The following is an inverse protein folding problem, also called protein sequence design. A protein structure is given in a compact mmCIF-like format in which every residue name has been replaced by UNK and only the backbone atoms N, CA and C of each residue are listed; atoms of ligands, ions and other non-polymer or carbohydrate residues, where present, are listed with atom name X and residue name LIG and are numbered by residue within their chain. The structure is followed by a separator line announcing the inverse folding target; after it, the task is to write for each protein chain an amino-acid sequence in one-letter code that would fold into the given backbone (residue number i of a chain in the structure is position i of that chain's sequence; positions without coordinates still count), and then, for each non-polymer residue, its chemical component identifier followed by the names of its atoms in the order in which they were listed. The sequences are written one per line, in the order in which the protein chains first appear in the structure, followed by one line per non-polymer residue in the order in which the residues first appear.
data_IF_921915623533
#
_entry.id   IF_921915623533
#
_cell.length_a   1.000
_cell.length_b   1.000
_cell.length_c   1.000
_cell.angle_alpha   90.00
_cell.angle_beta   90.00
_cell.angle_gamma   90.00
#
_symmetry.space_group_name_H-M   'P 1'
#
loop_
_entity.id
_entity.type
_entity.pdbx_description
1 polymer ?
#
# COMPACT_ATOMS: atom_id res chain seq x y z
N UNK A 1 -8.12 31.42 -16.06
CA UNK A 1 -8.99 31.13 -14.55
C UNK A 1 -8.18 29.57 -14.84
N UNK A 2 -6.95 29.71 -14.24
CA UNK A 2 -5.70 28.71 -13.64
C UNK A 2 -6.71 27.48 -12.73
N UNK A 3 -7.19 26.49 -13.12
CA UNK A 3 -7.82 25.30 -12.17
C UNK A 3 -6.49 24.71 -11.52
N UNK A 4 -6.37 25.32 -10.40
CA UNK A 4 -5.26 24.80 -9.76
C UNK A 4 -5.65 23.13 -9.34
N UNK A 5 -5.79 22.33 -9.84
CA UNK A 5 -5.68 20.68 -9.27
C UNK A 5 -4.95 20.83 -8.09
N UNK A 6 -5.72 20.65 -6.84
CA UNK A 6 -4.98 20.22 -5.27
C UNK A 6 -5.04 18.85 -5.50
N UNK A 7 -3.30 18.66 -6.17
CA UNK A 7 -2.62 17.13 -5.96
C UNK A 7 -2.76 16.82 -4.55
N UNK A 8 -3.61 15.84 -4.38
CA UNK A 8 -4.14 14.78 -3.09
C UNK A 8 -2.78 14.61 -2.29
N UNK A 9 -2.77 14.09 -1.11
CA UNK A 9 -1.68 13.51 -0.10
C UNK A 9 -1.70 12.07 -0.99
N UNK A 10 -2.67 11.75 -1.22
CA UNK A 10 -2.85 10.19 -1.56
C UNK A 10 -2.17 9.72 -2.95
N UNK A 11 -2.58 10.96 -4.09
CA UNK A 11 -2.15 10.80 -5.31
C UNK A 11 -0.44 11.04 -4.97
N UNK A 12 0.02 11.81 -4.42
CA UNK A 12 1.71 12.13 -4.09
C UNK A 12 2.22 10.67 -3.56
N UNK A 13 1.71 10.08 -2.29
CA UNK A 13 2.03 9.22 -2.02
C UNK A 13 2.02 7.75 -2.90
N UNK A 14 1.18 7.54 -4.05
CA UNK A 14 0.84 6.61 -4.48
C UNK A 14 1.68 7.41 -6.05
N UNK A 15 1.82 8.21 -6.56
CA UNK A 15 2.77 8.48 -7.38
C UNK A 15 4.52 8.36 -7.36
N UNK A 16 4.87 8.46 -5.37
CA UNK A 16 6.04 7.96 -5.13
C UNK A 16 6.36 6.35 -5.46
N UNK A 17 5.42 5.31 -5.00
CA UNK A 17 5.79 4.01 -4.75
C UNK A 17 5.42 4.18 -6.31
N UNK A 18 4.69 4.47 -6.85
CA UNK A 18 4.78 3.92 -8.21
C UNK A 18 5.91 4.19 -8.83
N UNK A 19 6.43 5.30 -8.96
CA UNK A 19 7.97 5.48 -9.48
C UNK A 19 9.33 4.78 -8.68
N UNK A 20 8.98 4.27 -7.48
CA UNK A 20 10.03 3.43 -6.71
C UNK A 20 9.64 2.26 -7.56
N UNK A 21 8.55 1.60 -7.88
CA UNK A 21 8.66 0.18 -8.14
C UNK A 21 9.49 0.53 -9.93
N UNK A 22 8.55 1.30 -10.69
CA UNK A 22 8.83 1.64 -11.93
C UNK A 22 10.12 1.85 -12.61
N UNK A 23 10.58 3.00 -12.12
CA UNK A 23 12.13 3.59 -12.26
C UNK A 23 12.82 2.31 -11.67
N UNK A 24 12.72 1.77 -10.28
CA UNK A 24 14.13 1.54 -9.39
C UNK A 24 14.70 2.63 -8.74
N UNK A 25 14.01 3.58 -8.23
CA UNK A 25 14.64 4.76 -7.80
C UNK A 25 14.21 4.80 -5.79
N UNK A 26 15.32 4.93 -5.65
CA UNK A 26 15.28 5.15 -4.23
C UNK A 26 14.10 6.08 -3.64
N UNK A 27 13.24 5.46 -2.26
CA UNK A 27 12.17 6.04 -1.58
C UNK A 27 12.90 8.02 -1.59
N UNK A 28 13.74 8.24 -1.28
CA UNK A 28 14.41 9.35 -1.36
C UNK A 28 14.25 10.36 -2.69
N UNK A 29 14.48 9.62 -3.89
CA UNK A 29 15.29 10.37 -5.54
C UNK A 29 13.52 10.50 -5.80
N UNK A 30 12.73 9.07 -5.56
CA UNK A 30 10.96 9.28 -6.02
C UNK A 30 10.69 10.16 -4.88
N UNK A 31 10.81 10.55 -3.68
CA UNK A 31 10.13 11.66 -2.95
C UNK A 31 10.58 13.29 -4.04
N UNK A 32 12.07 13.32 -3.77
CA UNK A 32 12.57 14.81 -4.75
C UNK A 32 11.67 14.93 -5.84
N UNK A 33 11.43 13.64 -6.64
CA UNK A 33 10.90 13.92 -8.58
C UNK A 33 9.69 14.40 -8.37
N UNK A 34 8.72 13.73 -7.01
CA UNK A 34 7.32 13.98 -7.33
C UNK A 34 7.28 15.69 -6.55
N UNK A 35 8.02 15.81 -5.70
CA UNK A 35 7.72 17.21 -4.90
C UNK A 35 8.49 18.74 -5.63
N UNK A 36 9.45 18.34 -6.99
CA UNK A 36 9.62 19.47 -8.09
C UNK A 36 8.37 19.61 -8.42
N UNK A 37 7.14 19.23 -8.49
CA UNK A 37 5.95 19.75 -9.13
C UNK A 37 5.29 20.45 -8.14
N UNK A 38 5.43 20.14 -6.66
CA UNK A 38 4.37 20.16 -5.78
C UNK A 38 5.45 22.19 -5.17
N UNK A 39 4.24 23.21 -5.31
CA UNK A 39 4.50 24.23 -4.65
C UNK A 39 3.13 24.57 -3.65
N UNK A 40 3.56 25.72 -2.85
CA UNK A 40 2.44 26.42 -1.65
C UNK A 40 3.10 26.00 -0.40
N UNK A 41 2.32 26.61 0.27
CA UNK A 41 2.73 27.27 2.16
C UNK A 41 3.02 25.53 2.44
N UNK A 42 2.28 24.98 1.95
CA UNK A 42 2.15 23.49 3.03
C UNK A 42 2.81 22.51 2.26
N UNK A 43 3.51 22.50 1.62
CA UNK A 43 4.47 21.74 0.44
C UNK A 43 5.62 20.68 1.41
N UNK A 44 6.59 21.67 2.18
CA UNK A 44 7.18 20.85 3.50
C UNK A 44 6.20 19.74 4.26
N UNK A 45 5.46 20.28 5.10
CA UNK A 45 4.11 19.27 6.17
C UNK A 45 4.07 18.15 4.81
N UNK A 46 3.41 18.05 3.64
CA UNK A 46 2.88 17.32 2.64
C UNK A 46 4.24 16.30 2.35
N UNK A 47 5.33 16.97 1.81
CA UNK A 47 6.55 16.06 1.75
C UNK A 47 6.65 15.64 3.03
N UNK A 48 7.02 16.01 4.26
CA UNK A 48 7.17 14.91 5.34
C UNK A 48 5.96 14.09 5.79
N UNK A 49 4.52 14.03 5.61
CA UNK A 49 3.64 12.83 5.54
C UNK A 49 3.93 11.88 4.74
N UNK A 50 4.03 12.87 2.94
CA UNK A 50 4.24 11.55 2.18
C UNK A 50 5.28 10.53 2.34
N UNK A 51 6.85 11.17 2.86
CA UNK A 51 8.08 10.59 3.52
C UNK A 51 7.53 9.10 4.47
N UNK A 52 6.73 9.56 5.57
CA UNK A 52 6.41 8.83 6.38
C UNK A 52 5.69 7.71 6.06
N UNK A 53 4.46 7.79 4.97
CA UNK A 53 3.70 6.96 4.65
C UNK A 53 4.05 6.07 3.95
N UNK A 54 5.11 6.61 2.30
CA UNK A 54 6.21 5.63 1.91
C UNK A 54 6.55 4.69 2.29
N UNK A 55 7.64 5.17 3.96
CA UNK A 55 8.82 4.21 4.26
C UNK A 55 7.63 3.20 5.13
N UNK A 56 6.35 3.27 5.79
CA UNK A 56 6.22 2.81 6.80
C UNK A 56 5.22 1.53 5.23
N UNK A 57 4.61 1.84 4.30
CA UNK A 57 4.18 1.38 3.42
C UNK A 57 5.19 0.33 2.65
N UNK A 58 6.66 0.59 2.11
CA UNK A 58 7.15 -0.34 2.13
C UNK A 58 7.61 -1.29 2.99
N UNK A 59 7.85 -1.02 3.94
CA UNK A 59 8.46 -1.84 5.59
C UNK A 59 7.01 -2.50 5.66
N UNK A 60 5.99 -2.74 6.04
CA UNK A 60 4.61 -3.71 5.84
C UNK A 60 4.32 -4.13 4.51
N UNK A 61 4.46 -3.71 3.61
CA UNK A 61 4.42 -4.07 2.46
C UNK A 61 3.80 -5.30 1.80
N UNK A 62 4.88 -6.41 2.58
CA UNK A 62 4.12 -7.89 1.98
C UNK A 62 2.94 -8.41 2.79
N UNK A 63 3.21 -7.53 4.13
CA UNK A 63 1.50 -7.93 4.55
C UNK A 63 0.07 -7.28 4.40
N UNK A 64 0.04 -6.25 3.47
CA UNK A 64 -0.31 -5.18 3.27
C UNK A 64 -0.78 -6.04 1.78
N UNK A 65 0.15 -6.77 0.71
CA UNK A 65 -0.16 -7.13 -0.49
C UNK A 65 -0.81 -8.80 -0.05
N UNK A 66 -0.33 -9.34 1.60
CA UNK A 66 -1.04 -10.56 1.25
C UNK A 66 -2.50 -10.31 2.21
N UNK A 67 -2.76 -9.34 3.05
CA UNK A 67 -4.43 -8.92 3.09
C UNK A 67 -4.70 -8.69 1.70
N UNK A 68 -4.67 -7.74 0.91
CA UNK A 68 -5.01 -7.48 -0.92
C UNK A 68 -5.64 -8.92 -1.61
N UNK A 69 -4.42 -9.70 -1.19
CA UNK A 69 -4.23 -10.54 -1.97
C UNK A 69 -5.09 -11.90 -1.16
N UNK A 70 -5.75 -11.74 0.12
CA UNK A 70 -6.42 -12.98 0.62
C UNK A 70 -7.97 -12.21 0.08
N UNK A 71 -8.14 -10.70 -0.33
CA UNK A 71 -9.40 -10.30 -0.62
C UNK A 71 -9.78 -10.23 -2.28
N UNK A 72 -8.85 -10.27 -3.04
CA UNK A 72 -9.10 -10.10 -4.66
C UNK A 72 -9.59 -11.80 -4.89
N UNK A 73 -10.20 -11.43 -5.82
CA UNK A 73 -10.96 -12.72 -6.23
C UNK A 73 -10.97 -13.11 -7.69
N UNK A 74 -10.13 -14.25 -8.49
CA UNK A 74 -9.55 -14.59 -9.83
C UNK A 74 -8.15 -13.46 -10.33
N UNK A 75 -7.74 -12.39 -9.04
CA UNK A 75 -6.65 -11.48 -9.65
C UNK A 75 -5.92 -11.64 -8.68
N UNK A 76 -4.57 -10.95 -8.23
CA UNK A 76 -3.19 -10.75 -7.59
C UNK A 76 -3.42 -9.60 -7.63
N UNK A 77 -3.10 -8.92 -6.31
CA UNK A 77 -2.44 -7.27 -6.61
C UNK A 77 -1.17 -7.16 -7.21
N UNK A 78 -0.50 -8.19 -7.82
CA UNK A 78 1.05 -7.50 -8.91
C UNK A 78 0.59 -8.04 -9.90
N UNK A 79 -1.26 -8.29 -10.37
CA UNK A 79 -1.41 -8.21 -11.97
C UNK A 79 -2.02 -6.75 -12.22
N UNK A 80 -2.80 -5.84 -11.08
CA UNK A 80 -3.09 -5.35 -11.16
C UNK A 80 -2.59 -3.28 -12.04
N UNK A 81 -2.79 -2.44 -12.70
CA UNK A 81 -1.98 -1.78 -12.97
C UNK A 81 -1.71 -1.03 -11.37
N UNK A 82 -0.29 -0.70 -11.75
CA UNK A 82 0.62 -0.37 -10.77
C UNK A 82 0.01 0.49 -9.59
N UNK A 83 -0.30 2.23 -10.43
CA UNK A 83 -0.74 2.63 -9.21
C UNK A 83 -1.94 2.12 -8.76
N UNK A 84 -3.05 1.84 -9.61
CA UNK A 84 -4.16 1.20 -8.97
C UNK A 84 -3.83 0.56 -7.66
N UNK A 85 -2.76 -0.86 -7.38
CA UNK A 85 -2.33 -1.21 -6.62
C UNK A 85 -1.45 -0.42 -5.40
N UNK A 86 -1.61 0.40 -5.66
CA UNK A 86 -0.99 1.23 -4.77
C UNK A 86 -1.92 2.23 -4.20
N UNK A 87 -2.36 2.44 -4.96
CA UNK A 87 -3.89 3.47 -4.06
C UNK A 87 -4.55 2.25 -3.12
N UNK A 88 -5.12 0.83 -3.12
CA UNK A 88 -5.49 0.02 -2.66
C UNK A 88 -4.05 -0.28 -1.56
N UNK A 89 -3.37 -0.42 -1.48
CA UNK A 89 -1.78 -0.50 -0.74
C UNK A 89 -2.37 0.76 0.38
N UNK A 90 -2.16 2.08 -0.14
CA UNK A 90 -2.22 2.99 0.89
C UNK A 90 -3.90 2.84 1.90
N UNK A 91 -4.81 2.33 0.88
CA UNK A 91 -5.97 2.45 1.48
C UNK A 91 -6.28 0.88 3.20
N UNK A 92 -5.46 0.09 2.22
CA UNK A 92 -5.15 -1.32 3.73
C UNK A 92 -4.32 -0.98 4.45
N UNK A 93 -3.18 0.06 4.37
CA UNK A 93 -2.11 0.66 5.41
C UNK A 93 -2.87 1.34 6.41
N UNK A 94 -3.83 2.57 5.84
CA UNK A 94 -4.80 3.13 6.65
C UNK A 94 -5.25 3.06 7.47
N UNK A 95 -6.10 1.91 7.08
CA UNK A 95 -7.48 1.10 7.81
C UNK A 95 -6.64 -0.22 8.85
N UNK A 96 -5.81 -0.38 8.62
CA UNK A 96 -4.68 -1.78 9.50
C UNK A 96 -3.68 -1.32 10.08
N UNK A 97 -3.08 -0.24 9.69
CA UNK A 97 -1.13 0.22 10.13
C UNK A 97 -1.76 1.17 10.87
N UNK A 98 -2.76 2.14 10.32
CA UNK A 98 -2.35 3.56 10.51
C UNK A 98 -3.79 3.88 12.18
N UNK A 99 -4.80 3.31 11.86
CA UNK A 99 -5.66 3.12 12.45
C UNK A 99 -6.95 4.18 11.92
N UNK A 100 -6.96 4.55 10.89
CA UNK A 100 -7.55 5.52 9.98
C UNK A 100 -8.98 5.38 9.67
N UNK A 101 -10.15 5.79 10.36
CA UNK A 101 -11.43 5.75 9.89
C UNK A 101 -11.97 4.68 8.49
N UNK A 102 -12.31 3.27 8.48
CA UNK A 102 -12.83 2.78 6.76
C UNK A 102 -13.73 3.23 6.20
N UNK A 103 -14.28 4.55 6.56
CA UNK A 103 -15.44 4.98 5.51
C UNK A 103 -14.24 6.06 4.92
N UNK A 104 -13.38 6.87 6.05
CA UNK A 104 -12.32 8.04 5.64
C UNK A 104 -11.64 7.57 4.93
N UNK A 105 -10.72 6.51 5.35
CA UNK A 105 -9.98 5.97 4.13
C UNK A 105 -10.20 5.52 2.62
N UNK A 106 -11.53 4.67 2.76
CA UNK A 106 -11.87 4.43 1.70
C UNK A 106 -12.46 5.47 0.57
N UNK A 107 -13.37 6.63 1.25
CA UNK A 107 -13.62 7.82 0.52
C UNK A 107 -12.16 8.35 -0.08
N UNK A 108 -11.28 8.82 0.70
CA UNK A 108 -10.19 8.95 0.10
C UNK A 108 -9.77 8.87 -1.40
N UNK A 109 -9.30 7.45 -0.87
CA UNK A 109 -8.97 6.12 -1.97
C UNK A 109 -9.92 6.62 -3.52
N UNK A 110 -11.21 6.24 -3.04
CA UNK A 110 -11.82 5.78 -4.51
C UNK A 110 -12.03 7.28 -4.42
N UNK A 111 -12.02 8.52 -4.01
CA UNK A 111 -12.02 9.84 -4.83
C UNK A 111 -10.56 9.84 -6.10
N UNK A 112 -9.92 9.81 -5.56
CA UNK A 112 -8.47 9.41 -6.63
C UNK A 112 -8.79 8.48 -7.62
N UNK A 113 -9.66 7.36 -7.10
CA UNK A 113 -9.26 5.99 -8.57
C UNK A 113 -10.24 6.68 -9.67
N UNK A 114 -11.47 7.45 -9.18
CA UNK A 114 -12.63 7.68 -9.94
C UNK A 114 -12.27 9.08 -10.65
N UNK A 115 -11.05 10.01 -10.27
CA UNK A 115 -10.90 11.28 -11.02
C UNK A 115 -9.66 11.02 -12.03
N UNK A 116 -8.76 9.62 -11.89
CA UNK A 116 -7.62 8.85 -12.76
C UNK A 116 -8.23 8.08 -13.39
N UNK A 117 -9.32 7.03 -13.07
CA UNK A 117 -9.61 6.08 -14.10
C UNK A 117 -11.49 5.87 -14.23
N UNK A 118 -11.79 4.98 -13.91
CA UNK A 118 -13.34 4.90 -14.46
C UNK A 118 -14.22 4.75 -13.42
N UNK A 119 -15.40 4.48 -13.44
CA UNK A 119 -16.38 4.13 -12.17
C UNK A 119 -16.40 2.93 -11.67
N UNK A 120 -15.85 1.76 -13.21
CA UNK A 120 -15.83 0.54 -12.56
C UNK A 120 -14.49 -0.43 -11.68
N UNK A 121 -13.48 0.63 -11.94
CA UNK A 121 -12.07 0.51 -11.08
C UNK A 121 -12.71 0.94 -9.31
N UNK A 122 -13.52 2.28 -9.76
CA UNK A 122 -13.55 2.92 -8.32
C UNK A 122 -14.49 2.28 -7.69
N UNK A 123 -15.65 1.37 -8.35
CA UNK A 123 -16.71 0.19 -7.95
C UNK A 123 -15.59 -0.89 -6.80
N UNK A 124 -14.49 -1.19 -7.94
CA UNK A 124 -13.87 -2.42 -7.86
C UNK A 124 -13.11 -2.13 -6.10
N UNK A 125 -12.25 -1.19 -6.33
CA UNK A 125 -11.60 -0.65 -5.27
C UNK A 125 -12.25 -0.51 -3.83
N UNK A 126 -13.75 0.18 -4.27
CA UNK A 126 -14.46 0.18 -3.06
C UNK A 126 -14.45 -0.58 -2.13
N UNK A 127 -15.28 -1.96 -2.93
CA UNK A 127 -15.30 -3.33 -2.57
C UNK A 127 -14.52 -3.85 -2.39
N UNK A 128 -13.10 -3.96 -2.48
CA UNK A 128 -12.17 -4.43 -1.55
C UNK A 128 -11.71 -3.69 -0.63
N UNK A 129 -11.78 -2.26 -0.44
CA UNK A 129 -11.51 -1.73 1.05
C UNK A 129 -12.29 -1.78 1.70
N UNK A 130 -13.87 -1.97 1.47
CA UNK A 130 -14.97 -2.19 2.66
C UNK A 130 -14.96 -3.60 3.22
N UNK A 131 -14.15 -5.05 2.32
CA UNK A 131 -13.90 -6.25 2.90
C UNK A 131 -12.61 -6.00 3.62
N UNK A 132 -12.00 -5.02 3.19
CA UNK A 132 -10.68 -4.91 4.11
C UNK A 132 -11.24 -4.73 5.78
N UNK A 133 -12.20 -3.53 5.98
CA UNK A 133 -12.52 -3.39 7.51
C UNK A 133 -13.14 -4.78 8.56
N UNK A 134 -13.48 -5.56 7.77
CA UNK A 134 -13.75 -6.99 8.14
C UNK A 134 -12.97 -8.12 8.16
N UNK A 135 -11.98 -7.96 7.54
CA UNK A 135 -10.68 -8.77 7.64
C UNK A 135 -10.12 -8.74 9.01
N UNK A 136 -9.83 -9.97 9.50
CA UNK A 136 -9.45 -10.52 10.72
C UNK A 136 -8.02 -11.24 9.94
N UNK A 137 -7.21 -10.10 10.30
CA UNK A 137 -5.46 -10.15 9.70
C UNK A 137 -4.81 -11.66 10.75
N UNK A 138 -5.01 -12.01 12.34
CA UNK A 138 -4.36 -12.55 13.16
C UNK A 138 -5.33 -13.81 12.88
N UNK A 139 -6.51 -14.25 12.42
CA UNK A 139 -6.72 -15.57 12.40
C UNK A 139 -6.32 -15.76 10.71
N UNK A 140 -6.12 -15.08 9.92
CA UNK A 140 -5.80 -15.20 8.08
C UNK A 140 -3.86 -15.81 8.65
N UNK A 141 -3.38 -15.25 9.65
CA UNK A 141 -1.70 -15.72 9.59
C UNK A 141 -2.18 -16.83 10.15
N UNK A 142 -3.10 -17.46 11.55
CA UNK A 142 -2.88 -18.46 12.07
C UNK A 142 -3.02 -19.15 11.18
N UNK A 143 -3.89 -19.27 10.27
CA UNK A 143 -4.03 -20.30 8.98
C UNK A 143 -2.86 -20.37 7.85
N UNK A 144 -2.08 -19.48 8.10
CA UNK A 144 -1.10 -19.29 7.05
C UNK A 144 0.37 -20.72 7.67
N UNK A 145 -0.18 -19.96 8.95
CA UNK A 145 1.06 -20.67 9.82
C UNK A 145 1.44 -22.30 10.15
N UNK A 146 -0.02 -22.86 9.95
CA UNK A 146 -0.79 -23.90 9.87
C UNK A 146 -0.14 -24.64 8.72
N UNK A 147 -0.10 -23.63 7.12
CA UNK A 147 0.09 -24.17 6.03
C UNK A 147 1.27 -24.11 5.61
N UNK A 148 2.17 -23.09 5.45
CA UNK A 148 3.29 -22.46 4.94
C UNK A 148 3.94 -21.78 6.53
N UNK A 149 4.87 -22.29 7.35
CA UNK A 149 5.26 -22.03 8.57
C UNK A 149 6.40 -20.39 7.98
N UNK A 150 7.10 -20.72 7.07
CA UNK A 150 7.84 -19.43 5.89
C UNK A 150 7.19 -18.71 5.47
N UNK A 151 6.53 -19.15 4.44
CA UNK A 151 5.20 -17.81 4.23
C UNK A 151 4.79 -17.22 5.68
N UNK A 152 4.29 -18.08 6.72
CA UNK A 152 3.83 -16.82 7.99
C UNK A 152 4.93 -16.29 8.64
N UNK A 153 5.92 -16.29 8.48
CA UNK A 153 7.23 -15.47 9.16
C UNK A 153 7.30 -14.42 8.49
N UNK A 154 7.08 -14.73 6.72
CA UNK A 154 7.67 -13.85 5.80
C UNK A 154 6.85 -12.71 5.45
N UNK A 155 5.31 -13.06 6.23
CA UNK A 155 4.33 -12.13 6.04
C UNK A 155 4.34 -11.69 7.21
N UNK A 156 4.52 -12.27 7.97
CA UNK A 156 4.16 -11.27 9.51
C UNK A 156 5.04 -10.40 9.78
N UNK A 157 6.35 -10.87 9.59
CA UNK A 157 7.51 -9.93 9.89
C UNK A 157 7.69 -9.17 8.03
N UNK A 158 7.23 -9.06 7.34
CA UNK A 158 7.54 -8.27 5.93
C UNK A 158 8.61 -8.65 5.41
N UNK A 159 9.23 -9.70 5.39
CA UNK A 159 10.41 -10.05 4.93
C UNK A 159 10.01 -10.95 3.82
N UNK A 160 10.90 -10.68 2.76
CA UNK A 160 11.04 -11.82 1.97
C UNK A 160 11.57 -13.39 2.22
N UNK A 161 10.59 -14.35 1.23
CA UNK A 161 10.72 -15.64 1.63
C UNK A 161 12.23 -16.18 1.69
N UNK A 162 12.42 -15.70 0.53
CA UNK A 162 14.58 -16.25 0.70
C UNK A 162 15.36 -15.77 1.59
N UNK A 163 15.01 -14.81 2.31
CA UNK A 163 15.52 -13.98 3.17
C UNK A 163 14.97 -14.75 4.82
N UNK A 164 14.01 -15.36 5.06
CA UNK A 164 13.38 -15.63 6.48
C UNK A 164 14.14 -17.33 5.96
N UNK A 165 14.19 -18.18 4.59
CA UNK A 165 14.68 -19.49 4.71
C UNK A 165 16.07 -19.48 4.81
N UNK A 166 17.13 -18.56 4.51
CA UNK A 166 18.39 -17.90 4.85
C UNK A 166 18.28 -18.04 6.15
N UNK A 167 17.86 -17.15 7.05
CA UNK A 167 18.23 -16.83 8.59
C UNK A 167 17.72 -18.00 8.94
N UNK A 168 16.67 -19.10 8.76
CA UNK A 168 16.41 -20.25 9.33
C UNK A 168 17.54 -21.22 9.37
N UNK A 169 18.20 -21.32 7.79
CA UNK A 169 19.17 -22.39 7.86
C UNK A 169 20.34 -21.59 8.31
N UNK A 170 20.86 -20.65 8.46
CA UNK A 170 21.94 -20.39 9.65
C UNK A 170 21.78 -19.91 10.69
N UNK A 171 20.63 -19.92 11.76
CA UNK A 171 20.45 -19.49 12.79
C UNK A 171 19.52 -20.98 13.31
N UNK A 172 19.06 -21.82 12.81
CA UNK A 172 17.56 -23.00 13.17
C UNK A 172 16.72 -22.60 13.41
N UNK A 173 15.85 -23.36 13.95
CA UNK A 173 14.07 -22.71 13.92
C UNK A 173 14.16 -22.86 15.71
N UNK A 174 14.80 -22.18 16.20
CA UNK A 174 14.80 -22.29 17.80
C UNK A 174 13.97 -20.66 17.77
#
# INVERSE_FOLDING_TARGET
MELFYRITLHELIADILTLIEERELSSKNALERVFKRVSGKDRERARGLAHAYVFEIEKWRKKIDFIANSLLKGTRIEDLDLYLANLLRIGIFEMKFKGVNPAIATDSVVRVVKERYDLNRAKFVNAVLRETEKFDLEKALKKLKEKDRIEYLSVKFSHPRWYVEYVIDLLGYE
#
